data_IF_862861454574
#
_entry.id   IF_862861454574
#
_cell.length_a   1.000
_cell.length_b   1.000
_cell.length_c   1.000
_cell.angle_alpha   90.00
_cell.angle_beta   90.00
_cell.angle_gamma   90.00
#
_symmetry.space_group_name_H-M   'P 1'
#
loop_
_entity.id
_entity.type
_entity.pdbx_description
1 polymer ?
#
# COMPACT_ATOMS: atom_id res chain seq x y z
N UNK A 1 64.77 29.58 -36.23
CA UNK A 1 63.62 30.46 -35.41
C UNK A 1 62.78 29.58 -36.08
N UNK A 2 61.99 28.94 -35.10
CA UNK A 2 60.80 28.42 -35.97
C UNK A 2 59.47 29.08 -34.55
N UNK A 3 58.71 30.16 -35.33
CA UNK A 3 57.62 30.48 -34.15
C UNK A 3 56.71 29.40 -34.50
N UNK A 4 56.02 29.28 -33.16
CA UNK A 4 54.75 27.58 -33.47
C UNK A 4 53.77 28.38 -33.06
N UNK A 5 52.72 28.23 -34.11
CA UNK A 5 51.47 28.34 -35.06
C UNK A 5 50.44 27.85 -33.31
N UNK A 6 50.38 28.49 -32.62
CA UNK A 6 48.85 28.41 -31.97
C UNK A 6 47.71 28.22 -32.71
N UNK A 7 47.17 26.91 -32.56
CA UNK A 7 45.74 27.55 -33.40
C UNK A 7 44.91 27.77 -32.26
N UNK A 8 44.28 28.88 -32.48
CA UNK A 8 43.13 29.19 -31.57
C UNK A 8 41.68 28.72 -31.85
N UNK A 9 41.59 27.65 -30.53
CA UNK A 9 40.30 27.21 -30.94
C UNK A 9 38.97 28.15 -30.14
N UNK A 10 38.26 28.89 -31.19
CA UNK A 10 37.37 29.72 -30.92
C UNK A 10 36.14 29.35 -30.03
N UNK A 11 36.62 29.59 -28.79
CA UNK A 11 35.28 29.57 -27.81
C UNK A 11 33.86 30.11 -28.19
N UNK A 12 33.06 29.30 -29.08
CA UNK A 12 31.68 29.71 -28.65
C UNK A 12 31.26 30.24 -27.75
N UNK A 13 30.82 31.19 -27.23
CA UNK A 13 29.93 31.43 -25.85
C UNK A 13 28.60 31.09 -26.02
N UNK A 14 27.70 30.82 -25.01
CA UNK A 14 26.26 30.33 -25.31
C UNK A 14 25.96 31.85 -25.26
N UNK A 15 24.59 32.25 -25.99
CA UNK A 15 23.95 33.09 -25.72
C UNK A 15 22.81 33.21 -25.01
N UNK A 16 22.80 34.63 -24.46
CA UNK A 16 21.87 35.17 -23.30
C UNK A 16 20.32 34.51 -23.75
N UNK A 17 20.46 34.76 -24.80
CA UNK A 17 18.87 34.39 -25.34
C UNK A 17 18.41 32.86 -25.29
N UNK A 18 19.88 31.95 -25.78
CA UNK A 18 19.65 30.48 -26.00
C UNK A 18 19.61 29.84 -24.27
N UNK A 19 20.13 30.45 -23.40
CA UNK A 19 19.92 30.17 -22.28
C UNK A 19 18.53 30.69 -21.56
N UNK A 20 18.29 31.91 -21.69
CA UNK A 20 16.71 32.20 -21.31
C UNK A 20 15.53 31.25 -21.89
N UNK A 21 15.12 31.26 -23.07
CA UNK A 21 14.93 29.84 -23.81
C UNK A 21 14.59 28.68 -23.05
N UNK A 22 15.89 28.10 -22.80
CA UNK A 22 15.80 27.32 -22.18
C UNK A 22 15.52 26.97 -20.49
N UNK A 23 15.47 27.95 -19.72
CA UNK A 23 14.51 27.86 -18.85
C UNK A 23 13.11 28.34 -18.63
N UNK A 24 12.96 28.97 -19.48
CA UNK A 24 11.31 29.30 -20.19
C UNK A 24 10.96 28.25 -20.07
N UNK A 25 11.43 27.28 -20.98
CA UNK A 25 10.73 25.59 -21.25
C UNK A 25 10.57 24.70 -20.54
N UNK A 26 11.65 24.95 -19.66
CA UNK A 26 12.04 23.95 -18.05
C UNK A 26 10.81 24.38 -17.17
N UNK A 27 10.35 25.99 -16.74
CA UNK A 27 9.64 26.64 -16.59
C UNK A 27 8.62 26.16 -17.02
N UNK A 28 7.79 25.92 -18.09
CA UNK A 28 6.57 26.05 -18.35
C UNK A 28 6.45 23.80 -18.21
N UNK A 29 7.39 23.13 -18.68
CA UNK A 29 7.47 21.44 -18.12
C UNK A 29 7.20 21.53 -16.93
N UNK A 30 8.02 21.85 -16.26
CA UNK A 30 7.86 21.80 -14.45
C UNK A 30 6.46 22.30 -14.24
N UNK A 31 5.83 23.31 -14.53
CA UNK A 31 4.21 23.53 -14.00
C UNK A 31 3.67 22.74 -14.59
N UNK A 32 3.31 22.09 -15.66
CA UNK A 32 2.67 20.51 -16.09
C UNK A 32 2.69 19.43 -15.31
N UNK A 33 4.27 19.36 -15.17
CA UNK A 33 4.57 17.91 -14.66
C UNK A 33 4.54 17.88 -12.93
N UNK A 34 4.36 18.96 -12.27
CA UNK A 34 3.68 18.97 -10.70
C UNK A 34 2.45 18.60 -11.38
N UNK A 35 1.38 19.25 -11.59
CA UNK A 35 0.03 18.90 -11.02
C UNK A 35 -0.65 17.90 -11.27
N UNK A 36 0.02 16.99 -12.88
CA UNK A 36 0.05 15.45 -13.52
C UNK A 36 0.63 14.88 -12.29
N UNK A 37 1.73 14.88 -11.91
CA UNK A 37 2.45 14.08 -10.47
C UNK A 37 1.39 13.65 -9.64
N UNK A 38 0.85 14.61 -8.73
CA UNK A 38 0.07 14.68 -7.64
C UNK A 38 -1.11 13.70 -8.20
N UNK A 39 -2.28 13.53 -8.75
CA UNK A 39 -3.08 13.19 -9.38
C UNK A 39 -2.59 11.61 -9.64
N UNK A 40 -1.46 11.30 -10.28
CA UNK A 40 -0.66 10.20 -10.57
C UNK A 40 -0.15 9.59 -9.36
N UNK A 41 0.33 10.49 -8.73
CA UNK A 41 1.10 9.40 -7.32
C UNK A 41 -0.20 8.79 -6.52
N UNK A 42 -1.73 9.47 -6.36
CA UNK A 42 -2.84 9.57 -5.56
C UNK A 42 -3.33 8.36 -6.09
N UNK A 43 -3.14 8.16 -7.71
CA UNK A 43 -3.59 6.75 -7.94
C UNK A 43 -3.24 5.34 -7.49
N UNK A 44 -1.48 5.67 -7.70
CA UNK A 44 -0.91 4.83 -7.45
C UNK A 44 -1.23 4.21 -5.89
N UNK A 45 -1.00 5.07 -4.88
CA UNK A 45 -1.05 5.15 -3.81
C UNK A 45 -2.80 4.33 -3.71
N UNK A 46 -3.40 4.44 -3.82
CA UNK A 46 -4.49 3.77 -3.82
C UNK A 46 -4.54 2.82 -4.32
N UNK A 47 -4.21 2.23 -5.91
CA UNK A 47 -3.61 0.85 -6.13
C UNK A 47 -3.05 -0.06 -5.43
N UNK A 48 -1.91 0.85 -4.66
CA UNK A 48 -1.20 0.22 -4.06
C UNK A 48 -1.96 -0.54 -2.43
N UNK A 49 -2.66 0.37 -1.89
CA UNK A 49 -3.59 0.25 -1.17
C UNK A 49 -5.02 -0.97 -1.03
N UNK A 50 -5.50 -0.58 -2.15
CA UNK A 50 -6.12 -2.01 -2.79
C UNK A 50 -5.89 -3.25 -3.02
N UNK A 51 -4.70 -3.48 -4.00
CA UNK A 51 -4.16 -4.73 -3.96
C UNK A 51 -3.80 -5.21 -2.98
N UNK A 52 -3.16 -4.63 -1.75
CA UNK A 52 -3.27 -5.01 -0.42
C UNK A 52 -4.51 -5.89 0.26
N UNK A 53 -5.42 -4.92 0.24
CA UNK A 53 -6.86 -5.41 0.77
C UNK A 53 -7.21 -6.29 -0.49
N UNK A 54 -7.12 -6.91 -1.22
CA UNK A 54 -7.54 -8.55 -1.55
C UNK A 54 -6.39 -9.05 -1.74
N UNK A 55 -5.87 -8.60 -1.19
CA UNK A 55 -4.16 -10.05 -0.64
C UNK A 55 -5.30 -10.51 0.56
N UNK A 56 -5.18 -9.32 1.77
CA UNK A 56 -5.62 -9.31 3.00
C UNK A 56 -7.03 -10.50 2.53
N UNK A 57 -7.81 -10.06 1.84
CA UNK A 57 -9.29 -10.82 2.17
C UNK A 57 -9.04 -11.86 0.85
N UNK A 58 -8.41 -12.53 0.16
CA UNK A 58 -8.10 -13.49 -0.29
C UNK A 58 -7.50 -14.71 1.02
N UNK A 59 -6.36 -13.74 1.59
CA UNK A 59 -5.51 -14.91 2.82
C UNK A 59 -6.58 -15.43 3.86
N UNK A 60 -7.46 -14.62 4.45
CA UNK A 60 -8.74 -14.70 5.37
C UNK A 60 -9.96 -15.39 4.82
N UNK A 61 -9.95 -15.52 3.42
CA UNK A 61 -10.61 -16.49 2.63
C UNK A 61 -10.45 -17.89 2.58
N UNK A 62 -9.18 -18.00 2.33
CA UNK A 62 -8.38 -19.29 2.10
C UNK A 62 -8.33 -19.59 3.83
N UNK A 63 -8.01 -19.25 5.04
CA UNK A 63 -8.35 -19.30 6.18
C UNK A 63 -9.52 -19.95 6.76
N UNK A 64 -10.93 -18.70 6.35
CA UNK A 64 -12.04 -19.62 6.54
C UNK A 64 -12.20 -20.88 5.69
N UNK A 65 -11.84 -21.08 4.52
CA UNK A 65 -11.87 -22.52 3.82
C UNK A 65 -11.40 -23.48 4.79
N UNK A 66 -10.99 -23.16 4.95
CA UNK A 66 -10.00 -24.62 6.03
C UNK A 66 -9.96 -24.34 7.63
N UNK A 67 -10.32 -23.95 8.27
CA UNK A 67 -10.32 -23.43 9.47
C UNK A 67 -12.21 -23.16 10.35
N UNK A 68 -12.76 -22.85 9.03
CA UNK A 68 -14.51 -22.04 9.07
C UNK A 68 -14.78 -21.37 10.23
N UNK A 69 -13.54 -20.67 9.93
CA UNK A 69 -13.57 -19.42 10.81
C UNK A 69 -12.77 -18.09 10.58
N UNK A 70 -12.32 -16.73 10.22
CA UNK A 70 -11.89 -15.84 9.16
C UNK A 70 -10.83 -15.72 11.08
N UNK A 71 -9.44 -15.29 11.02
CA UNK A 71 -8.43 -15.12 11.60
C UNK A 71 -8.44 -14.09 11.47
N UNK A 72 -7.98 -13.62 12.86
CA UNK A 72 -7.35 -12.65 13.73
C UNK A 72 -6.17 -11.70 12.69
N UNK A 73 -5.93 -10.47 13.02
CA UNK A 73 -4.93 -9.90 12.32
C UNK A 73 -3.31 -10.64 12.87
N UNK A 74 -3.02 -10.99 13.98
CA UNK A 74 -1.97 -11.89 14.54
C UNK A 74 -2.20 -13.00 13.90
N UNK A 75 -2.99 -13.50 13.71
CA UNK A 75 -3.30 -15.39 13.24
C UNK A 75 -2.47 -15.22 11.74
N UNK A 76 -3.08 -13.96 11.37
CA UNK A 76 -2.72 -13.47 9.78
C UNK A 76 -1.80 -13.35 9.44
N UNK A 77 -0.94 -12.39 10.16
CA UNK A 77 0.42 -12.22 10.34
C UNK A 77 1.72 -13.18 10.46
N UNK A 78 0.93 -14.08 11.94
CA UNK A 78 2.32 -15.23 12.32
C UNK A 78 1.86 -16.64 11.81
N UNK A 79 1.03 -16.71 11.39
CA UNK A 79 0.41 -18.22 11.10
C UNK A 79 0.22 -18.98 12.32
N UNK A 80 -0.26 -18.43 13.80
CA UNK A 80 -0.29 -19.42 14.54
C UNK A 80 -1.66 -19.55 14.99
N UNK A 81 -2.18 -20.67 15.52
CA UNK A 81 -3.80 -20.64 15.43
C UNK A 81 -3.87 -20.61 16.89
N UNK A 82 -3.37 -19.68 17.69
CA UNK A 82 -3.58 -20.11 19.65
C UNK A 82 -4.37 -18.79 19.54
N UNK A 83 -5.37 -18.74 20.67
CA UNK A 83 -4.48 -18.67 22.25
C UNK A 83 -4.32 -19.99 22.93
N UNK A 84 -3.35 -19.89 23.88
CA UNK A 84 -3.44 -21.52 24.55
C UNK A 84 -4.40 -21.56 25.53
N UNK A 85 -5.26 -22.26 24.91
CA UNK A 85 -6.68 -23.14 26.24
C UNK A 85 -5.64 -24.61 26.71
N UNK A 86 -5.68 -24.88 27.94
CA UNK A 86 -5.29 -25.67 28.86
C UNK A 86 -5.02 -27.15 28.50
N UNK A 87 -5.82 -27.68 27.02
CA UNK A 87 -5.62 -28.47 26.30
C UNK A 87 -4.48 -28.60 24.92
N UNK A 88 -4.22 -27.38 24.53
CA UNK A 88 -4.09 -27.18 23.16
C UNK A 88 -2.73 -26.79 23.30
N UNK A 89 -1.68 -27.49 22.87
CA UNK A 89 -0.32 -26.95 23.03
C UNK A 89 0.16 -25.98 22.37
N UNK A 90 0.36 -24.74 22.55
CA UNK A 90 0.54 -23.55 22.12
C UNK A 90 1.82 -24.10 20.83
N UNK A 91 1.71 -23.64 20.00
CA UNK A 91 2.54 -23.73 18.78
C UNK A 91 1.76 -24.25 17.27
N UNK A 92 0.89 -25.09 17.24
CA UNK A 92 0.24 -24.96 16.28
C UNK A 92 0.00 -23.52 15.45
N UNK A 93 0.60 -24.19 13.93
CA UNK A 93 0.73 -23.43 12.99
C UNK A 93 -0.68 -23.28 11.77
N UNK A 94 -1.26 -22.24 11.67
CA UNK A 94 -2.55 -22.20 10.53
C UNK A 94 -1.83 -22.63 9.28
N UNK A 95 -2.82 -22.65 8.24
CA UNK A 95 -2.74 -22.96 7.06
C UNK A 95 -1.14 -21.87 6.26
N UNK A 96 -0.42 -22.43 6.02
CA UNK A 96 0.78 -21.69 6.05
C UNK A 96 0.07 -20.58 3.77
N UNK A 97 -0.60 -21.32 3.65
CA UNK A 97 -1.37 -20.65 2.19
C UNK A 97 -2.03 -19.61 2.66
N UNK A 98 -2.80 -18.98 3.78
CA UNK A 98 -3.60 -18.11 4.42
C UNK A 98 -2.06 -17.13 4.93
N UNK A 99 -1.37 -17.26 5.34
CA UNK A 99 0.18 -16.55 5.81
C UNK A 99 -0.06 -15.09 4.90
N UNK A 100 -0.55 -14.03 5.76
CA UNK A 100 -0.05 -12.16 5.06
C UNK A 100 1.54 -12.27 5.04
N UNK A 101 1.98 -12.44 4.53
CA UNK A 101 3.93 -11.95 4.18
C UNK A 101 3.61 -10.48 4.18
N UNK A 102 4.86 -10.07 5.01
CA UNK A 102 4.93 -8.51 4.38
C UNK A 102 4.03 -7.67 4.18
N UNK A 103 3.25 -7.11 3.87
CA UNK A 103 2.41 -5.82 3.16
C UNK A 103 3.29 -5.19 2.86
N UNK A 104 3.24 -5.02 1.44
CA UNK A 104 4.02 -3.29 1.38
C UNK A 104 3.17 -2.11 1.50
N UNK A 105 2.61 -2.63 2.45
CA UNK A 105 1.48 -1.45 2.24
C UNK A 105 1.24 -1.40 4.49
N UNK A 106 0.85 -0.15 5.05
CA UNK A 106 0.69 -0.25 6.47
C UNK A 106 -0.50 -0.65 6.42
N UNK A 107 -0.69 -1.56 7.91
CA UNK A 107 -1.88 -2.48 7.80
C UNK A 107 -1.90 -2.22 10.01
N UNK A 108 -2.92 -1.87 9.73
CA UNK A 108 -3.89 -1.51 11.24
C UNK A 108 -5.10 -2.96 12.11
N UNK A 109 -5.14 -3.28 12.98
CA UNK A 109 -6.24 -4.10 13.29
C UNK A 109 -6.51 -4.03 14.03
N UNK A 110 -7.95 -4.01 14.56
CA UNK A 110 -9.08 -3.70 15.69
C UNK A 110 -10.01 -4.44 16.02
N UNK A 111 -10.59 -5.02 17.19
CA UNK A 111 -11.13 -5.83 17.83
C UNK A 111 -12.75 -5.29 16.79
N UNK A 112 -12.74 -3.45 16.46
CA UNK A 112 -13.87 -3.29 16.17
C UNK A 112 -13.59 -2.72 14.64
N UNK A 113 -14.43 -2.14 14.00
CA UNK A 113 -14.55 -1.70 12.39
C UNK A 113 -14.01 -0.20 12.74
N UNK A 114 -12.52 -0.09 12.31
CA UNK A 114 -11.52 1.13 12.12
C UNK A 114 -12.04 1.53 10.86
N UNK A 115 -12.36 2.80 10.51
CA UNK A 115 -11.67 3.12 8.58
C UNK A 115 -10.43 3.33 8.67
N UNK A 116 -10.16 3.45 7.43
CA UNK A 116 -8.98 3.32 7.02
C UNK A 116 -8.83 5.01 7.21
N UNK A 117 -7.79 5.71 7.60
CA UNK A 117 -7.32 7.11 7.49
C UNK A 117 -6.15 7.13 6.65
N UNK A 118 -5.81 9.06 6.38
CA UNK A 118 -3.98 9.37 5.56
C UNK A 118 -2.92 8.69 6.57
N UNK A 119 -2.95 7.45 7.62
CA UNK A 119 -1.72 7.18 8.45
C UNK A 119 -1.73 5.57 8.03
N UNK A 120 -2.91 4.64 8.10
CA UNK A 120 -3.21 3.64 7.88
C UNK A 120 -3.56 3.49 6.85
N UNK A 121 -3.34 2.77 5.70
CA UNK A 121 -4.17 2.74 4.18
C UNK A 121 -5.12 1.75 4.17
N UNK A 122 -4.63 0.23 5.27
CA UNK A 122 -5.13 -0.81 5.49
C UNK A 122 -5.86 -1.21 6.67
N UNK A 123 -6.93 -1.40 6.79
CA UNK A 123 -7.55 -1.53 7.97
C UNK A 123 -8.26 -3.08 7.88
N UNK A 124 -8.00 -3.91 9.08
CA UNK A 124 -8.64 -5.33 9.15
C UNK A 124 -9.14 -5.66 10.38
N UNK A 125 -10.53 -5.46 10.66
CA UNK A 125 -11.07 -6.07 11.61
C UNK A 125 -11.89 -7.41 11.47
N UNK A 126 -11.65 -8.73 12.20
CA UNK A 126 -12.85 -9.61 12.21
C UNK A 126 -14.08 -9.30 12.79
N UNK A 127 -15.12 -10.02 12.35
CA UNK A 127 -16.84 -9.39 12.73
C UNK A 127 -16.91 -11.11 13.47
N UNK A 128 -17.52 -10.99 14.90
CA UNK A 128 -17.63 -11.88 15.58
C UNK A 128 -19.32 -11.89 15.30
N UNK A 129 -19.89 -13.07 15.45
CA UNK A 129 -21.03 -13.62 14.92
C UNK A 129 -21.88 -14.04 16.72
N UNK A 130 -21.22 -14.19 18.19
CA UNK A 130 -21.22 -14.82 19.00
C UNK A 130 -20.50 -16.13 19.23
N UNK A 131 -20.19 -16.67 18.18
CA UNK A 131 -19.69 -18.28 18.37
C UNK A 131 -18.32 -18.46 17.63
N UNK A 132 -18.15 -17.58 16.67
CA UNK A 132 -16.81 -17.39 15.86
C UNK A 132 -16.30 -15.91 15.15
N UNK A 133 -15.36 -15.63 14.66
CA UNK A 133 -15.56 -15.18 13.22
C UNK A 133 -15.87 -15.27 12.49
N UNK A 134 -17.26 -14.89 12.38
CA UNK A 134 -17.70 -15.20 10.74
C UNK A 134 -17.86 -14.70 9.24
N UNK A 135 -16.47 -13.47 9.78
CA UNK A 135 -16.79 -12.30 8.79
C UNK A 135 -15.32 -11.27 9.17
N UNK A 136 -14.77 -10.37 7.89
CA UNK A 136 -14.10 -9.40 8.40
C UNK A 136 -14.21 -8.36 7.80
N UNK A 137 -14.27 -7.35 8.03
CA UNK A 137 -14.48 -5.89 7.69
C UNK A 137 -13.59 -5.65 7.05
N UNK A 138 -12.92 -5.22 5.96
CA UNK A 138 -11.66 -4.33 5.24
C UNK A 138 -12.02 -3.03 5.19
N UNK A 139 -11.36 -2.36 5.24
CA UNK A 139 -10.89 -1.00 4.91
C UNK A 139 -9.47 -0.31 4.29
N UNK A 140 -9.31 0.62 3.29
CA UNK A 140 -8.87 1.10 2.92
C UNK A 140 -8.66 2.65 2.64
N UNK A 141 -7.71 3.33 2.24
CA UNK A 141 -8.09 4.88 1.95
C UNK A 141 -7.66 5.01 0.66
N UNK A 142 -9.18 5.62 0.04
CA UNK A 142 -8.92 6.16 -1.41
C UNK A 142 -8.36 7.61 -1.75
N UNK A 143 -7.29 7.68 -2.20
CA UNK A 143 -6.53 9.01 -2.18
C UNK A 143 -7.08 9.64 -3.18
N UNK A 144 -7.87 9.12 -3.73
CA UNK A 144 -8.12 9.93 -5.29
C UNK A 144 -9.74 10.75 -5.13
N UNK A 145 -10.53 9.92 -3.97
CA UNK A 145 -11.53 10.63 -3.55
C UNK A 145 -11.39 10.88 -1.65
N UNK A 146 -10.40 11.35 -1.27
CA UNK A 146 -10.40 11.45 -0.12
C UNK A 146 -11.06 10.75 0.98
N UNK A 147 -11.26 9.60 1.05
CA UNK A 147 -12.29 8.48 2.01
C UNK A 147 -11.95 7.72 2.00
N UNK A 148 -12.16 7.04 2.93
CA UNK A 148 -12.22 5.53 3.54
C UNK A 148 -13.29 4.79 2.80
N UNK A 149 -13.00 3.60 2.02
CA UNK A 149 -13.75 2.48 1.13
C UNK A 149 -13.82 1.05 1.94
N UNK A 150 -15.12 0.58 2.53
CA UNK A 150 -15.21 -0.55 2.90
C UNK A 150 -15.63 -1.43 2.41
N UNK A 151 -14.90 -2.96 2.63
CA UNK A 151 -15.48 -3.77 1.64
C UNK A 151 -15.48 -4.73 3.01
N UNK A 152 -16.97 -5.88 3.13
CA UNK A 152 -16.85 -6.79 3.92
C UNK A 152 -16.55 -8.53 3.08
N UNK A 153 -16.08 -9.12 3.99
CA UNK A 153 -16.05 -10.73 3.45
C UNK A 153 -16.47 -11.85 4.58
N UNK A 154 -17.06 -12.89 4.14
CA UNK A 154 -17.93 -13.50 5.29
C UNK A 154 -19.01 -12.71 5.81
N UNK A 155 -19.76 -13.18 6.48
CA UNK A 155 -21.04 -12.59 7.13
C UNK A 155 -20.77 -11.76 8.44
N UNK A 156 -21.08 -10.42 8.55
CA UNK A 156 -20.73 -9.38 9.53
C UNK A 156 -21.80 -8.62 10.03
N UNK A 157 -22.40 -9.30 10.75
CA UNK A 157 -23.68 -8.49 11.87
C UNK A 157 -23.75 -7.19 11.94
#
# INVERSE_FOLDING_TARGET
>A
MIKGLGTQETERGFTIVELLIVVVVIAILAAITVVSYTGISQRAKTSRSLSTTEQVRSKAAVWNSLLNSYPDLAQLRTNSLAPPNIDTAGGATGPIEAKLSSPGVAMGATIDEVRADNGNTVYYAPCWDGTRFSGANISYWNYSTNSAVNMVTGNCP
#
